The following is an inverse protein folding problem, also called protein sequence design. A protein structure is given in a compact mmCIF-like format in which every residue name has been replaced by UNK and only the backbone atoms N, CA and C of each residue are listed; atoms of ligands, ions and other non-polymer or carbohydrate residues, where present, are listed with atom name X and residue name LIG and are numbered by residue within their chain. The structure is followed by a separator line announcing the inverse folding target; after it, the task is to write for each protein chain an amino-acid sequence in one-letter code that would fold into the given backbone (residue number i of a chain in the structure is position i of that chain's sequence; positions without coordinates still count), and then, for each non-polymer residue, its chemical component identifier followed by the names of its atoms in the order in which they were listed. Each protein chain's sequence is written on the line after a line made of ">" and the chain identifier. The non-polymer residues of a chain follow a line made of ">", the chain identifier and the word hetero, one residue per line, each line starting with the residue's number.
data_IF_446089470917
#
_entry.id   IF_446089470917
#
_cell.length_a   1.000
_cell.length_b   1.000
_cell.length_c   1.000
_cell.angle_alpha   90.00
_cell.angle_beta   90.00
_cell.angle_gamma   90.00
#
_symmetry.space_group_name_H-M   'P 1'
#
loop_
_entity.id
_entity.type
_entity.pdbx_description
1 polymer ?
#
# COMPACT_ATOMS: atom_id res chain seq x y z
N UNK A 1 -14.86 5.50 22.02
CA UNK A 1 -13.56 6.74 22.08
C UNK A 1 -14.03 7.49 21.21
N UNK A 2 -13.31 8.56 21.02
CA UNK A 2 -13.13 9.96 20.34
C UNK A 2 -11.55 10.00 19.30
N UNK A 3 -11.76 9.61 18.05
CA UNK A 3 -10.59 9.18 17.47
C UNK A 3 -10.19 10.53 16.44
N UNK A 4 -9.33 11.57 16.71
CA UNK A 4 -9.03 12.07 15.48
C UNK A 4 -7.42 11.72 14.59
N UNK A 5 -7.82 11.42 13.54
CA UNK A 5 -7.29 10.90 12.60
C UNK A 5 -6.34 12.22 11.69
N UNK A 6 -5.02 12.04 11.94
CA UNK A 6 -4.61 13.09 10.59
C UNK A 6 -3.85 12.77 9.62
N UNK A 7 -3.71 12.93 8.56
CA UNK A 7 -3.33 12.76 7.07
C UNK A 7 -2.69 14.01 5.95
N UNK A 8 -1.88 13.82 5.37
CA UNK A 8 -1.37 14.74 4.35
C UNK A 8 -2.16 14.06 3.12
N UNK A 9 -2.89 12.99 2.51
CA UNK A 9 -3.40 11.97 1.49
C UNK A 9 -5.00 11.20 2.57
N UNK A 10 -5.91 12.08 1.46
CA UNK A 10 -7.27 10.96 2.33
C UNK A 10 -8.34 11.34 1.07
N UNK A 11 -8.50 12.40 0.07
CA UNK A 11 -9.96 12.09 -1.03
C UNK A 11 -10.31 11.62 -2.18
N UNK A 12 -9.14 12.26 -2.63
CA UNK A 12 -9.08 12.04 -4.36
C UNK A 12 -8.56 10.96 -4.91
N UNK A 13 -7.45 10.45 -3.70
CA UNK A 13 -6.33 9.47 -4.53
C UNK A 13 -6.35 8.25 -3.69
N UNK A 14 -6.38 7.11 -4.75
CA UNK A 14 -5.93 5.52 -3.95
C UNK A 14 -5.17 5.52 -4.05
N UNK A 15 -4.30 5.11 -2.36
CA UNK A 15 -2.81 4.68 -2.07
C UNK A 15 -3.06 3.54 -1.39
N UNK A 16 -2.09 3.17 -0.90
CA UNK A 16 -2.22 2.17 0.45
C UNK A 16 -2.24 2.71 1.54
N UNK A 17 -2.11 3.95 1.73
CA UNK A 17 -2.40 4.71 2.82
C UNK A 17 -3.42 5.11 2.58
N UNK A 18 -4.14 5.83 1.86
CA UNK A 18 -5.70 6.29 1.87
C UNK A 18 -6.51 4.70 2.32
N UNK A 19 -6.22 3.91 1.86
CA UNK A 19 -6.93 1.95 1.52
C UNK A 19 -6.59 2.14 3.47
N UNK A 20 -6.03 2.15 3.74
CA UNK A 20 -5.37 1.73 5.25
C UNK A 20 -6.35 2.85 5.96
N UNK A 21 -6.15 3.77 5.54
CA UNK A 21 -7.42 5.17 6.50
C UNK A 21 -9.04 4.39 6.83
N UNK A 22 -9.23 4.20 5.83
CA UNK A 22 -10.50 4.07 5.31
C UNK A 22 -11.10 3.07 5.86
N UNK A 23 -10.25 1.94 5.57
CA UNK A 23 -10.84 0.34 6.21
C UNK A 23 -10.71 0.81 8.04
N UNK A 24 -9.83 1.51 8.66
CA UNK A 24 -9.67 1.24 9.85
C UNK A 24 -11.00 2.04 10.41
N UNK A 25 -11.09 3.65 9.59
CA UNK A 25 -12.60 4.17 10.07
C UNK A 25 -13.68 3.56 9.70
N UNK A 26 -13.86 2.78 8.66
CA UNK A 26 -15.34 2.25 8.91
C UNK A 26 -15.59 1.18 9.89
N UNK A 27 -14.24 -0.06 10.65
CA UNK A 27 -14.48 -0.88 11.30
C UNK A 27 -14.80 -0.17 12.30
N UNK A 28 -13.65 0.88 12.48
CA UNK A 28 -13.83 1.55 14.70
C UNK A 28 -15.15 2.23 14.57
N UNK A 29 -15.86 2.74 13.53
CA UNK A 29 -16.89 3.40 13.39
C UNK A 29 -18.15 2.25 13.56
N UNK A 30 -18.29 1.33 13.23
CA UNK A 30 -18.65 0.03 13.26
C UNK A 30 -19.01 -0.26 14.73
N UNK A 31 -17.83 -0.28 15.91
CA UNK A 31 -17.57 -0.68 17.21
C UNK A 31 -17.84 1.04 17.94
N UNK A 32 -18.76 1.46 16.93
CA UNK A 32 -18.77 2.93 17.78
C UNK A 32 -18.24 3.67 18.35
N UNK A 33 -16.67 4.21 17.48
CA UNK A 33 -16.03 4.93 17.91
C UNK A 33 -16.89 6.80 17.06
N UNK A 34 -16.20 7.78 17.76
CA UNK A 34 -16.36 8.78 17.16
C UNK A 34 -15.24 9.52 16.41
N UNK A 35 -15.26 9.21 15.06
CA UNK A 35 -14.21 9.50 14.36
C UNK A 35 -14.43 11.03 13.73
N UNK A 36 -12.75 11.79 13.46
CA UNK A 36 -12.80 12.89 12.55
C UNK A 36 -11.46 12.72 12.30
N UNK A 37 -11.43 13.37 10.86
CA UNK A 37 -10.07 12.76 10.38
C UNK A 37 -9.99 14.39 9.79
N UNK A 38 -8.46 15.07 10.09
CA UNK A 38 -7.76 16.02 9.67
C UNK A 38 -7.17 16.13 8.56
N UNK A 39 -6.59 16.51 7.28
CA UNK A 39 -6.73 16.90 6.26
C UNK A 39 -5.92 18.06 5.68
N UNK A 40 -5.20 17.77 4.32
CA UNK A 40 -5.15 19.02 3.42
C UNK A 40 -5.92 19.19 2.69
N UNK A 41 -6.50 20.23 1.69
CA UNK A 41 -7.22 20.21 0.58
C UNK A 41 -6.14 20.54 -0.36
N UNK A 42 -6.95 19.94 -1.22
CA UNK A 42 -6.66 20.21 -2.60
C UNK A 42 -6.41 21.50 -3.08
N UNK A 43 -7.68 22.39 -2.84
CA UNK A 43 -7.72 23.49 -3.39
C UNK A 43 -7.28 24.81 -2.35
N UNK A 44 -7.13 25.94 -2.89
CA UNK A 44 -6.95 26.90 -1.60
C UNK A 44 -8.07 27.95 -1.27
N UNK A 45 -9.03 26.32 -0.50
CA UNK A 45 -10.13 26.57 0.52
C UNK A 45 -10.13 25.38 1.24
N UNK A 46 -10.32 26.04 2.89
CA UNK A 46 -10.84 24.83 3.59
C UNK A 46 -12.03 24.97 3.73
N UNK A 47 -11.90 23.26 4.00
CA UNK A 47 -13.67 23.31 3.85
C UNK A 47 -14.23 21.44 4.56
N UNK A 48 -15.19 21.77 5.13
CA UNK A 48 -15.20 20.23 6.23
C UNK A 48 -16.12 19.64 4.75
N UNK A 49 -16.50 18.12 4.99
CA UNK A 49 -17.21 17.30 4.48
C UNK A 49 -17.75 16.12 5.64
N UNK A 50 -19.02 16.58 6.28
CA UNK A 50 -19.34 15.23 7.48
C UNK A 50 -17.88 15.57 8.37
N UNK A 51 -17.52 14.30 8.52
CA UNK A 51 -15.98 14.15 9.77
C UNK A 51 -14.89 14.51 9.74
N UNK A 52 -14.70 15.26 8.24
CA UNK A 52 -13.41 15.31 7.57
C UNK A 52 -13.21 16.43 7.60
N UNK A 53 -12.11 17.31 7.78
CA UNK A 53 -11.78 18.79 7.96
C UNK A 53 -10.55 18.93 7.12
N UNK A 54 -10.78 19.20 5.63
CA UNK A 54 -9.83 20.21 5.06
C UNK A 54 -9.23 21.44 5.41
N UNK A 55 -7.93 21.34 5.24
CA UNK A 55 -7.16 22.78 5.57
C UNK A 55 -6.41 23.03 4.13
N UNK A 56 -7.07 24.59 3.62
CA UNK A 56 -6.33 25.33 2.95
C UNK A 56 -4.69 25.18 2.47
N UNK A 57 -4.13 24.06 1.73
CA UNK A 57 -3.11 24.02 0.91
C UNK A 57 -2.05 24.61 -0.13
N UNK A 58 -1.21 24.82 -0.09
CA UNK A 58 -0.23 24.90 -1.59
C UNK A 58 0.11 24.05 -2.18
N UNK A 59 0.18 23.31 -3.38
CA UNK A 59 1.46 22.17 -3.69
C UNK A 59 2.22 22.79 -4.08
N UNK A 60 3.42 21.08 -3.69
CA UNK A 60 4.81 21.79 -3.08
C UNK A 60 5.53 20.43 -4.22
N UNK A 61 4.82 20.27 -5.91
CA UNK A 61 4.99 19.41 -6.53
C UNK A 61 6.91 19.32 -6.93
N UNK A 62 7.32 20.51 -6.13
CA UNK A 62 8.64 20.44 -6.79
C UNK A 62 9.51 19.41 -5.91
N UNK A 63 9.41 19.06 -4.65
CA UNK A 63 9.88 18.21 -3.27
C UNK A 63 9.46 16.72 -3.95
N UNK A 64 7.84 16.09 -4.04
CA UNK A 64 8.10 15.24 -4.37
C UNK A 64 6.41 15.38 -5.34
N UNK A 65 5.77 14.31 -6.07
CA UNK A 65 4.76 14.46 -6.44
C UNK A 65 3.57 14.23 -5.41
N UNK A 66 2.65 15.42 -5.22
CA UNK A 66 1.25 15.34 -4.46
C UNK A 66 1.64 15.75 -2.88
N UNK A 67 2.74 16.23 -2.51
CA UNK A 67 2.82 16.75 -1.43
C UNK A 67 2.07 18.24 -1.13
N UNK A 68 1.51 18.56 -0.35
CA UNK A 68 0.97 19.29 -0.56
C UNK A 68 1.11 20.46 1.08
N UNK A 69 1.43 21.98 1.56
CA UNK A 69 1.91 22.65 2.55
C UNK A 69 0.50 23.38 3.11
N UNK A 70 -0.18 22.68 4.41
CA UNK A 70 -0.90 24.02 4.67
C UNK A 70 -0.15 25.47 4.92
N UNK A 71 -1.37 26.28 4.57
CA UNK A 71 -1.74 27.67 5.04
C UNK A 71 -1.42 28.18 6.20
N UNK A 72 -2.30 27.51 6.94
CA UNK A 72 -2.54 28.08 8.47
C UNK A 72 -2.85 26.74 9.26
N UNK A 73 -1.86 27.18 10.42
CA UNK A 73 -1.48 26.28 11.28
C UNK A 73 -2.60 26.41 12.54
N UNK A 74 -3.27 28.05 12.54
CA UNK A 74 -4.78 27.84 12.98
C UNK A 74 -5.62 28.47 12.74
N UNK A 75 -6.14 27.63 12.01
CA UNK A 75 -7.43 27.54 11.46
C UNK A 75 -8.43 27.22 12.56
N UNK A 76 -10.01 27.97 12.32
CA UNK A 76 -11.27 27.62 12.95
C UNK A 76 -11.53 26.23 13.30
N UNK A 77 -10.84 25.29 12.20
CA UNK A 77 -11.40 24.02 12.61
C UNK A 77 -10.39 23.13 13.25
N UNK A 78 -9.14 23.54 13.22
CA UNK A 78 -8.14 23.44 14.38
C UNK A 78 -8.90 23.76 16.08
N UNK A 79 -9.14 24.36 16.31
CA UNK A 79 -10.24 25.00 17.24
C UNK A 79 -11.17 24.26 17.83
N UNK A 80 -12.59 23.86 16.69
CA UNK A 80 -13.37 23.27 16.85
C UNK A 80 -13.03 21.88 17.15
N UNK A 81 -11.57 21.06 16.73
CA UNK A 81 -11.13 19.42 17.02
C UNK A 81 -10.51 19.76 18.30
N UNK A 82 -9.58 21.10 19.06
CA UNK A 82 -9.42 20.97 20.10
C UNK A 82 -10.89 21.29 21.18
N UNK A 83 -11.47 22.04 20.95
CA UNK A 83 -13.00 21.81 21.38
C UNK A 83 -13.65 20.83 22.12
N UNK A 84 -13.64 19.76 20.57
CA UNK A 84 -14.35 18.37 20.85
C UNK A 84 -13.70 17.38 21.58
N UNK A 85 -12.22 17.66 21.72
CA UNK A 85 -11.14 16.56 23.30
C UNK A 85 -10.86 15.18 22.49
N UNK A 86 -10.87 14.91 21.86
CA UNK A 86 -10.26 13.96 21.07
C UNK A 86 -9.48 12.74 22.40
N UNK A 87 -9.42 11.50 22.65
CA UNK A 87 -9.29 10.77 23.51
C UNK A 87 -7.80 10.09 23.09
N UNK A 88 -7.47 10.22 21.51
CA UNK A 88 -6.39 9.60 21.42
C UNK A 88 -6.51 10.49 19.74
N UNK A 89 -5.16 10.87 19.42
CA UNK A 89 -4.85 11.52 17.70
C UNK A 89 -4.45 10.00 16.72
N UNK A 90 -4.53 9.98 15.89
CA UNK A 90 -3.61 8.92 14.98
C UNK A 90 -3.10 9.49 14.06
N UNK A 91 -2.14 9.95 13.73
CA UNK A 91 -1.22 10.62 12.74
C UNK A 91 -0.70 9.34 11.59
N UNK A 92 -1.42 9.56 10.37
CA UNK A 92 -0.83 8.83 9.15
C UNK A 92 0.45 9.58 8.44
N UNK A 93 0.46 10.44 8.47
CA UNK A 93 1.64 10.85 7.98
C UNK A 93 2.74 11.78 8.46
N UNK A 94 4.04 11.78 8.51
CA UNK A 94 5.06 12.22 9.43
C UNK A 94 5.33 13.73 8.98
N UNK A 95 4.81 14.32 7.68
CA UNK A 95 5.18 15.82 7.48
C UNK A 95 4.06 16.72 8.26
N UNK A 96 3.37 17.15 7.39
CA UNK A 96 2.40 18.28 7.69
C UNK A 96 0.95 18.00 8.90
N UNK A 97 1.01 16.96 8.57
CA UNK A 97 -0.58 17.22 9.34
C UNK A 97 0.11 16.08 10.80
N UNK A 98 1.16 15.74 10.92
CA UNK A 98 1.55 15.45 12.24
C UNK A 98 1.91 16.57 12.84
N UNK A 99 1.77 18.12 12.14
CA UNK A 99 2.77 19.73 12.74
C UNK A 99 0.77 19.36 14.08
N UNK A 100 -0.39 19.26 12.85
CA UNK A 100 -1.75 19.40 13.11
C UNK A 100 -1.97 18.27 14.99
N UNK A 101 -1.34 17.72 14.43
CA UNK A 101 -1.33 16.26 15.59
C UNK A 101 -0.86 16.36 16.41
N UNK A 102 0.48 16.83 16.68
CA UNK A 102 1.23 17.47 17.80
C UNK A 102 1.07 18.95 18.66
N UNK A 103 -0.14 19.87 17.46
CA UNK A 103 -0.40 21.11 18.43
C UNK A 103 -1.87 20.66 19.06
N UNK A 104 -2.38 19.51 18.73
CA UNK A 104 -4.12 19.60 19.03
C UNK A 104 -3.65 18.63 20.17
N UNK A 105 -2.79 17.33 20.27
CA UNK A 105 -2.20 16.77 21.42
C UNK A 105 -1.57 17.58 22.49
N UNK A 106 -0.77 18.67 22.28
CA UNK A 106 -0.92 20.03 23.00
C UNK A 106 -1.29 20.40 24.12
N UNK A 107 -2.47 20.77 23.23
CA UNK A 107 -4.06 21.47 23.83
C UNK A 107 -4.92 20.83 24.57
N UNK A 108 -4.64 19.44 24.36
CA UNK A 108 -5.97 18.13 24.30
C UNK A 108 -5.45 17.79 25.61
N UNK A 109 -3.90 17.53 25.58
CA UNK A 109 -3.39 16.07 26.61
C UNK A 109 -3.51 14.67 25.83
N UNK A 110 -4.60 14.44 24.93
CA UNK A 110 -4.32 13.39 24.06
C UNK A 110 -3.48 12.98 23.62
N UNK A 111 -2.72 11.76 24.12
CA UNK A 111 -1.43 10.89 23.58
C UNK A 111 -1.76 10.46 21.78
N UNK A 112 -0.72 10.57 21.31
CA UNK A 112 -0.47 10.39 19.83
C UNK A 112 0.20 9.22 19.48
N UNK A 113 -0.63 8.38 18.71
CA UNK A 113 -0.16 6.94 18.13
C UNK A 113 0.36 7.13 16.46
N UNK A 114 1.24 6.86 16.18
CA UNK A 114 1.77 7.39 14.31
C UNK A 114 1.96 5.83 14.23
N UNK A 115 1.20 5.57 12.62
CA UNK A 115 1.36 4.57 11.77
C UNK A 115 2.05 4.54 10.70
N UNK A 116 3.58 4.26 10.56
CA UNK A 116 4.45 4.77 9.49
C UNK A 116 4.13 4.05 8.40
N UNK A 117 3.86 5.19 7.77
CA UNK A 117 3.33 4.19 6.27
C UNK A 117 4.67 3.87 4.68
N UNK A 118 5.48 4.67 5.13
CA UNK A 118 6.42 5.34 4.19
C UNK A 118 8.18 5.14 4.09
N UNK A 119 8.79 4.28 3.89
CA UNK A 119 10.31 4.53 3.82
C UNK A 119 10.95 5.46 2.47
N UNK A 120 11.01 6.24 3.61
CA UNK A 120 11.30 7.47 2.95
C UNK A 120 12.63 7.63 2.30
N UNK A 121 13.67 6.75 2.32
CA UNK A 121 14.68 6.22 2.10
C UNK A 121 15.05 6.18 1.11
N UNK A 122 14.54 5.23 0.48
CA UNK A 122 13.59 5.24 -0.99
C UNK A 122 13.85 5.91 -1.91
N UNK A 123 12.93 7.28 -1.34
CA UNK A 123 12.42 8.08 -2.23
C UNK A 123 13.65 9.52 -2.17
N UNK A 124 14.63 9.33 -1.43
CA UNK A 124 15.57 10.27 -1.13
C UNK A 124 16.89 10.55 -1.92
N UNK A 125 16.82 9.16 -3.24
CA UNK A 125 17.70 9.62 -4.30
C UNK A 125 16.75 10.42 -5.35
N UNK A 126 15.65 11.17 -5.29
CA UNK A 126 15.31 11.80 -6.21
C UNK A 126 15.53 13.18 -6.10
N UNK A 127 16.11 13.64 -4.45
CA UNK A 127 16.08 14.57 -3.89
C UNK A 127 17.62 15.07 -3.54
N UNK A 128 18.28 13.98 -2.89
CA UNK A 128 20.04 14.61 -3.08
C UNK A 128 20.92 13.08 -3.45
N UNK A 129 21.48 13.82 -3.98
CA UNK A 129 22.76 12.54 -4.82
C UNK A 129 23.42 11.47 -4.03
N UNK A 130 23.79 11.90 -2.43
CA UNK A 130 24.29 11.21 -1.84
C UNK A 130 22.91 10.59 -0.79
N UNK A 131 23.07 9.12 -1.57
CA UNK A 131 21.96 8.02 -0.64
C UNK A 131 22.39 8.56 1.16
N UNK A 132 23.35 7.81 1.51
CA UNK A 132 23.61 7.77 2.88
C UNK A 132 23.30 8.99 3.60
N UNK A 133 24.00 9.83 2.95
CA UNK A 133 23.21 11.15 4.00
C UNK A 133 22.08 11.92 3.85
N UNK A 134 21.19 10.98 2.89
CA UNK A 134 20.18 11.42 2.93
C UNK A 134 19.23 10.16 4.27
N UNK A 135 19.65 9.47 3.60
CA UNK A 135 19.01 8.13 4.84
C UNK A 135 19.42 8.55 6.50
N UNK A 136 20.40 9.20 6.85
CA UNK A 136 20.90 9.87 7.68
C UNK A 136 20.31 11.00 8.18
N UNK A 137 19.56 11.61 7.49
CA UNK A 137 18.97 12.94 7.48
C UNK A 137 17.13 12.52 7.78
N UNK A 138 16.86 11.90 7.02
CA UNK A 138 15.39 11.12 7.57
C UNK A 138 15.69 10.53 8.61
N UNK A 139 16.43 9.54 9.33
CA UNK A 139 16.29 8.73 10.31
C UNK A 139 16.44 9.66 11.33
N UNK A 140 17.26 10.58 11.50
CA UNK A 140 16.81 12.14 12.57
C UNK A 140 15.94 12.63 12.52
N UNK A 141 14.99 12.84 11.77
CA UNK A 141 13.96 13.97 10.88
C UNK A 141 12.84 12.95 11.71
N UNK A 142 12.90 11.59 11.14
CA UNK A 142 12.22 10.90 11.87
C UNK A 142 12.02 10.75 13.13
N UNK A 143 12.90 10.58 14.23
CA UNK A 143 13.51 10.59 15.19
C UNK A 143 12.71 11.78 16.13
N UNK A 144 13.08 13.02 15.70
CA UNK A 144 12.54 13.88 16.49
C UNK A 144 11.33 14.41 16.07
N UNK A 145 10.90 14.24 15.25
CA UNK A 145 9.04 13.77 15.30
C UNK A 145 8.60 13.49 15.82
N UNK A 146 8.89 11.92 16.00
CA UNK A 146 8.09 10.92 16.26
C UNK A 146 8.41 10.68 17.75
N UNK A 147 9.51 11.53 18.62
CA UNK A 147 9.85 11.68 20.15
C UNK A 147 8.67 11.63 20.64
N UNK A 148 7.47 12.62 20.09
CA UNK A 148 6.60 12.53 21.16
C UNK A 148 5.10 11.71 20.74
N UNK A 149 5.56 10.87 20.10
CA UNK A 149 4.40 10.00 19.94
C UNK A 149 4.47 9.21 21.03
N UNK A 150 3.32 8.52 21.53
CA UNK A 150 3.48 7.37 22.69
C UNK A 150 3.54 6.33 22.40
N UNK A 151 3.07 5.66 20.79
CA UNK A 151 3.41 4.52 20.24
C UNK A 151 3.62 4.91 18.81
N UNK A 152 4.45 4.13 18.28
CA UNK A 152 4.76 3.85 16.64
C UNK A 152 4.14 2.85 16.43
N UNK A 153 3.14 2.43 15.22
CA UNK A 153 2.60 1.34 14.49
C UNK A 153 3.75 1.39 13.61
N UNK A 154 4.38 -0.43 12.94
CA UNK A 154 5.01 -0.62 11.79
C UNK A 154 4.01 -1.90 10.88
N UNK A 155 3.86 -1.27 9.95
CA UNK A 155 3.13 -2.41 9.32
C UNK A 155 3.98 -3.52 9.16
N UNK A 156 4.78 -3.82 9.35
CA UNK A 156 5.69 -5.35 9.06
C UNK A 156 7.30 -5.13 10.21
N UNK A 157 7.59 -6.25 10.51
CA UNK A 157 9.09 -6.72 11.12
C UNK A 157 10.21 -5.41 10.39
N UNK A 158 10.52 -5.42 8.90
CA UNK A 158 11.07 -4.66 8.04
C UNK A 158 10.75 -3.15 8.47
N UNK A 159 9.58 -2.91 8.55
CA UNK A 159 9.41 -1.38 9.20
C UNK A 159 10.16 -1.21 10.13
N UNK A 160 9.94 -2.19 11.50
CA UNK A 160 9.96 -2.36 12.41
C UNK A 160 11.97 -2.34 12.85
N UNK A 161 12.36 -2.73 11.96
CA UNK A 161 13.89 -2.75 12.05
C UNK A 161 14.43 -1.71 11.80
N UNK A 162 13.89 -1.15 10.41
CA UNK A 162 14.35 -0.06 10.19
C UNK A 162 14.13 1.52 10.88
N UNK A 163 13.13 1.24 11.74
CA UNK A 163 12.45 2.50 13.00
C UNK A 163 13.59 2.65 13.82
N UNK A 164 13.96 0.98 14.26
CA UNK A 164 15.03 0.79 15.48
C UNK A 164 16.48 1.27 15.40
N UNK A 165 16.71 1.00 13.87
CA UNK A 165 18.16 1.35 13.17
C UNK A 165 17.99 3.27 13.09
N UNK A 166 16.99 3.88 12.83
CA UNK A 166 16.54 5.31 13.52
C UNK A 166 17.33 5.42 14.75
N UNK A 167 17.02 4.24 15.69
CA UNK A 167 17.08 4.99 17.25
C UNK A 167 16.19 5.68 17.71
N UNK A 168 14.47 4.93 16.91
CA UNK A 168 13.62 5.68 18.00
C UNK A 168 13.54 4.76 19.14
N UNK A 169 13.16 5.68 20.30
CA UNK A 169 12.94 5.02 21.88
C UNK A 169 11.44 5.00 21.75
N UNK A 170 10.67 4.95 21.22
CA UNK A 170 9.22 5.02 21.26
C UNK A 170 9.21 3.15 21.23
N UNK A 171 7.85 2.67 22.10
CA UNK A 171 7.25 1.38 21.64
C UNK A 171 6.37 1.46 20.17
N UNK A 172 7.68 0.16 19.61
CA UNK A 172 6.51 0.12 18.36
C UNK A 172 6.44 -0.87 18.40
N UNK A 173 4.82 -0.84 17.91
CA UNK A 173 4.35 -2.49 17.80
C UNK A 173 3.67 -2.45 16.12
N UNK A 174 3.86 -4.13 15.89
CA UNK A 174 3.54 -4.52 14.37
C UNK A 174 2.45 -4.78 14.14
N UNK A 175 1.68 -4.23 13.70
CA UNK A 175 0.31 -3.89 13.38
C UNK A 175 0.06 -4.03 11.85
N UNK A 176 -0.43 -4.89 10.91
CA UNK A 176 -0.13 -4.92 9.79
C UNK A 176 -1.76 -4.04 9.55
N UNK A 177 -1.68 -3.47 8.33
CA UNK A 177 -2.94 -2.61 7.84
C UNK A 177 -3.78 -3.87 7.09
N UNK A 178 -5.14 -3.50 7.44
CA UNK A 178 -6.01 -4.68 6.84
C UNK A 178 -6.81 -4.47 5.28
N UNK A 179 -7.28 -5.31 5.61
CA UNK A 179 -8.13 -5.21 3.57
C UNK A 179 -8.98 -5.75 4.01
N UNK A 180 -10.14 -5.21 3.09
CA UNK A 180 -11.22 -5.71 2.95
C UNK A 180 -11.42 -7.07 2.35
N UNK A 181 -11.40 -8.35 2.98
CA UNK A 181 -11.52 -9.71 2.46
C UNK A 181 -13.30 -9.84 1.83
N UNK A 182 -14.17 -9.16 2.18
CA UNK A 182 -15.25 -9.08 1.56
C UNK A 182 -15.58 -8.86 0.40
N UNK A 183 -14.44 -7.54 0.20
CA UNK A 183 -14.49 -7.38 -1.74
C UNK A 183 -13.60 -7.76 -2.24
N UNK A 184 -12.88 -8.79 -1.26
CA UNK A 184 -11.88 -9.76 -2.38
C UNK A 184 -12.43 -11.33 -2.80
N UNK A 185 -13.26 -12.14 -1.57
CA UNK A 185 -14.20 -12.69 -1.87
C UNK A 185 -15.26 -12.65 -3.03
N UNK A 186 -15.68 -12.26 -3.37
CA UNK A 186 -16.85 -11.51 -4.34
C UNK A 186 -16.26 -12.07 -5.70
N UNK A 187 -16.85 -12.87 -6.17
CA UNK A 187 -16.56 -13.78 -7.68
C UNK A 187 -17.17 -13.02 -8.68
N UNK A 188 -16.37 -12.86 -10.00
CA UNK A 188 -16.97 -12.75 -11.04
C UNK A 188 -18.30 -13.68 -11.75
N UNK A 189 -18.88 -13.58 -12.43
CA UNK A 189 -19.98 -14.22 -13.16
C UNK A 189 -18.77 -15.26 -13.96
N UNK A 190 -19.09 -16.67 -14.74
CA UNK A 190 -18.22 -16.88 -15.63
C UNK A 190 -18.43 -15.81 -16.86
N UNK A 191 -19.67 -15.54 -17.51
CA UNK A 191 -20.13 -14.63 -18.22
C UNK A 191 -19.33 -13.44 -18.14
N UNK A 192 -18.89 -12.63 -17.09
CA UNK A 192 -18.06 -11.19 -17.25
C UNK A 192 -16.88 -11.66 -17.05
N UNK A 193 -16.27 -12.67 -16.37
CA UNK A 193 -14.95 -13.27 -16.70
C UNK A 193 -14.69 -13.56 -18.28
N UNK A 194 -15.32 -13.63 -19.34
CA UNK A 194 -15.13 -13.91 -20.65
C UNK A 194 -15.16 -12.55 -21.19
N UNK A 195 -16.28 -11.68 -21.00
CA UNK A 195 -16.56 -10.48 -21.56
C UNK A 195 -15.29 -9.46 -21.29
N UNK A 196 -14.50 -9.55 -19.85
CA UNK A 196 -13.70 -9.14 -19.56
C UNK A 196 -12.33 -9.08 -20.19
N UNK A 197 -11.63 -10.78 -20.21
CA UNK A 197 -11.09 -11.51 -20.94
C UNK A 197 -10.77 -10.45 -22.73
N UNK A 198 -11.91 -10.46 -23.04
CA UNK A 198 -12.57 -10.69 -24.65
C UNK A 198 -11.84 -8.80 -25.04
N UNK A 199 -12.27 -8.07 -23.72
CA UNK A 199 -12.34 -6.57 -23.94
C UNK A 199 -10.88 -6.45 -23.54
N UNK A 200 -9.88 -6.87 -23.00
CA UNK A 200 -8.64 -6.96 -22.60
C UNK A 200 -8.16 -7.37 -23.99
N UNK A 201 -8.24 -8.15 -24.89
CA UNK A 201 -7.06 -9.03 -25.95
C UNK A 201 -6.96 -10.26 -25.19
N UNK A 202 -7.11 -10.84 -23.84
CA UNK A 202 -6.62 -11.83 -23.50
C UNK A 202 -7.24 -13.08 -23.94
N UNK A 203 -6.42 -13.95 -24.97
CA UNK A 203 -6.96 -15.21 -25.11
C UNK A 203 -7.70 -15.84 -23.53
N UNK A 204 -8.90 -17.12 -23.90
CA UNK A 204 -9.47 -17.59 -22.80
C UNK A 204 -8.65 -18.98 -22.58
N UNK A 205 -7.53 -19.75 -23.00
CA UNK A 205 -6.43 -20.55 -22.66
C UNK A 205 -5.20 -19.96 -22.16
N UNK A 206 -5.18 -19.03 -22.26
CA UNK A 206 -3.97 -18.35 -21.80
C UNK A 206 -3.67 -18.31 -20.16
N UNK A 207 -2.12 -18.22 -19.67
CA UNK A 207 -1.53 -18.41 -18.45
C UNK A 207 -1.43 -16.90 -18.33
N UNK A 208 -2.23 -16.01 -17.33
CA UNK A 208 -2.37 -14.27 -17.04
C UNK A 208 -1.23 -14.19 -15.82
N UNK A 209 -0.06 -13.73 -15.76
CA UNK A 209 0.73 -13.02 -14.94
C UNK A 209 0.57 -11.60 -14.71
N UNK A 210 -0.07 -11.95 -13.46
CA UNK A 210 -0.96 -10.22 -12.97
C UNK A 210 0.32 -9.47 -12.22
N UNK A 211 0.40 -8.31 -12.36
CA UNK A 211 1.06 -7.09 -11.62
C UNK A 211 -0.04 -6.17 -11.55
N UNK A 212 -0.09 -5.36 -10.09
CA UNK A 212 -1.32 -4.17 -9.70
C UNK A 212 -0.31 -3.43 -8.94
N UNK A 213 -0.73 -2.00 -9.20
CA UNK A 213 -0.09 -1.22 -8.55
C UNK A 213 0.11 0.25 -9.51
N UNK A 214 0.73 0.95 -8.16
CA UNK A 214 1.06 2.46 -9.08
C UNK A 214 2.32 2.18 -10.10
N UNK A 215 2.25 2.86 -11.50
CA UNK A 215 3.22 1.98 -12.30
C UNK A 215 4.83 3.44 -11.93
N UNK A 216 5.06 3.23 -11.25
CA UNK A 216 6.61 3.92 -10.94
C UNK A 216 7.67 3.44 -10.71
N UNK A 217 8.89 3.65 -11.05
CA UNK A 217 10.20 3.34 -10.78
C UNK A 217 10.39 2.60 -9.92
N UNK A 218 10.29 2.71 -8.92
CA UNK A 218 10.19 2.16 -7.42
C UNK A 218 9.94 0.79 -7.61
N UNK A 219 8.73 0.90 -8.35
CA UNK A 219 8.02 -0.63 -8.65
C UNK A 219 8.87 -1.51 -9.53
N UNK A 220 9.42 -1.66 -10.05
CA UNK A 220 10.68 -2.15 -10.81
C UNK A 220 10.01 -2.78 -11.88
N UNK A 221 8.41 -2.19 -12.60
CA UNK A 221 7.78 -3.29 -13.35
C UNK A 221 8.93 -3.50 -14.99
N UNK A 222 9.58 -2.56 -15.27
CA UNK A 222 10.82 -3.04 -16.29
C UNK A 222 11.37 -4.23 -16.05
N UNK A 223 12.00 -4.70 -14.95
CA UNK A 223 12.81 -5.66 -14.76
C UNK A 223 11.28 -7.02 -15.18
N UNK A 224 10.32 -6.83 -14.56
CA UNK A 224 9.09 -7.87 -14.80
C UNK A 224 8.89 -8.02 -16.53
N UNK A 225 8.68 -6.77 -17.17
CA UNK A 225 8.92 -6.84 -18.63
C UNK A 225 9.91 -7.41 -19.27
N UNK A 226 11.27 -7.48 -18.81
CA UNK A 226 12.49 -8.13 -19.36
C UNK A 226 12.23 -9.65 -19.01
N UNK A 227 11.97 -9.79 -17.85
CA UNK A 227 12.22 -11.45 -17.66
C UNK A 227 10.84 -11.79 -18.32
N UNK A 228 9.94 -11.22 -18.56
CA UNK A 228 8.77 -11.72 -19.19
C UNK A 228 8.87 -12.32 -20.89
N UNK A 229 9.79 -11.24 -21.58
CA UNK A 229 10.49 -11.31 -22.74
C UNK A 229 11.11 -12.90 -22.55
N UNK A 230 11.78 -13.07 -21.30
CA UNK A 230 12.86 -14.15 -21.62
C UNK A 230 11.38 -15.66 -21.72
N UNK A 231 10.99 -15.55 -20.72
CA UNK A 231 10.23 -16.49 -20.09
C UNK A 231 8.76 -17.52 -21.41
N UNK A 232 8.48 -15.88 -22.03
CA UNK A 232 7.56 -16.27 -23.16
C UNK A 232 8.08 -16.81 -24.32
N UNK A 233 9.55 -16.74 -24.60
CA UNK A 233 9.86 -17.77 -25.95
C UNK A 233 9.51 -19.18 -26.10
N UNK A 234 9.74 -19.76 -24.44
CA UNK A 234 9.01 -21.19 -24.11
C UNK A 234 7.53 -21.22 -24.04
N UNK A 235 7.08 -20.31 -23.08
CA UNK A 235 5.74 -20.06 -22.64
C UNK A 235 4.97 -19.21 -23.75
N UNK A 236 5.02 -19.30 -24.71
CA UNK A 236 3.97 -18.43 -26.23
C UNK A 236 2.62 -18.31 -25.55
N UNK A 237 2.12 -18.95 -24.52
CA UNK A 237 0.51 -18.72 -24.22
C UNK A 237 0.40 -18.18 -22.82
N UNK A 238 1.32 -17.73 -22.58
CA UNK A 238 1.37 -16.34 -21.34
C UNK A 238 1.20 -14.76 -21.93
N UNK A 239 0.30 -14.59 -21.04
CA UNK A 239 -0.17 -13.17 -20.84
C UNK A 239 0.47 -12.38 -19.66
N UNK A 240 0.88 -10.61 -19.78
CA UNK A 240 1.09 -10.37 -18.62
C UNK A 240 0.16 -9.15 -18.66
N UNK A 241 -0.43 -9.10 -17.61
CA UNK A 241 -2.14 -8.15 -17.40
C UNK A 241 -1.11 -6.77 -16.22
N UNK A 242 -1.14 -5.95 -16.95
CA UNK A 242 -0.09 -4.79 -15.53
C UNK A 242 -1.52 -4.01 -15.18
N UNK A 243 -1.83 -4.08 -14.05
CA UNK A 243 -2.89 -3.41 -13.76
C UNK A 243 -2.72 -2.00 -12.81
N UNK A 244 -3.02 -0.57 -13.37
CA UNK A 244 -3.05 0.58 -12.75
C UNK A 244 -2.12 1.29 -13.62
N UNK A 245 -1.81 2.58 -13.17
CA UNK A 245 -1.25 3.77 -13.87
C UNK A 245 -0.48 4.17 -13.09
N UNK A 246 0.61 5.65 -13.49
CA UNK A 246 1.62 6.42 -13.49
C UNK A 246 2.60 7.03 -14.26
N UNK A 247 3.70 8.04 -13.71
CA UNK A 247 4.55 8.06 -14.78
C UNK A 247 5.66 7.23 -15.29
N UNK A 248 5.95 5.94 -15.26
CA UNK A 248 6.56 5.04 -15.81
C UNK A 248 5.50 4.35 -16.77
N UNK A 249 4.48 4.44 -17.15
CA UNK A 249 3.40 3.80 -18.59
C UNK A 249 4.10 4.00 -19.38
N UNK A 250 4.17 4.84 -19.96
CA UNK A 250 4.93 4.94 -21.86
C UNK A 250 5.84 4.53 -21.73
N UNK A 251 6.60 4.69 -20.46
CA UNK A 251 8.23 4.07 -20.38
C UNK A 251 8.23 2.29 -21.09
N UNK A 252 7.25 1.87 -19.86
CA UNK A 252 6.83 0.53 -19.68
C UNK A 252 6.41 -0.03 -21.25
N UNK A 253 5.25 0.64 -21.65
CA UNK A 253 4.50 0.46 -23.14
C UNK A 253 6.01 0.74 -24.19
N UNK A 254 6.76 1.07 -23.74
CA UNK A 254 7.56 1.57 -25.20
C UNK A 254 8.60 0.32 -24.91
N UNK A 255 8.83 0.05 -23.76
CA UNK A 255 9.87 -1.14 -23.47
C UNK A 255 9.11 -2.49 -24.11
N UNK A 256 7.99 -2.74 -23.87
CA UNK A 256 7.20 -3.95 -24.44
C UNK A 256 7.37 -3.90 -25.99
N UNK A 257 6.95 -2.81 -26.75
CA UNK A 257 7.36 -2.75 -28.14
C UNK A 257 8.75 -3.21 -28.76
N UNK A 258 9.84 -2.78 -28.10
CA UNK A 258 11.72 -2.74 -28.10
C UNK A 258 11.45 -4.36 -27.98
N UNK A 259 11.12 -4.88 -26.95
CA UNK A 259 11.04 -6.26 -26.96
C UNK A 259 10.76 -7.02 -28.18
N UNK A 260 9.25 -6.54 -28.47
CA UNK A 260 8.72 -7.29 -29.59
C UNK A 260 7.93 -8.79 -28.88
N UNK A 261 7.13 -7.96 -27.59
CA UNK A 261 5.64 -8.84 -26.63
C UNK A 261 4.97 -8.02 -26.59
N UNK A 262 4.99 -6.59 -27.37
CA UNK A 262 3.93 -5.57 -27.15
C UNK A 262 2.67 -6.49 -26.92
N UNK A 263 1.71 -7.30 -27.76
CA UNK A 263 0.97 -7.96 -28.14
C UNK A 263 0.51 -8.85 -26.92
N UNK A 264 1.55 -9.47 -25.99
CA UNK A 264 1.15 -10.20 -25.06
C UNK A 264 1.27 -9.42 -23.52
N UNK A 265 1.34 -7.95 -23.57
CA UNK A 265 1.30 -7.31 -22.44
C UNK A 265 0.10 -6.58 -22.72
N UNK A 266 -1.18 -6.57 -21.20
CA UNK A 266 -1.93 -5.59 -21.36
C UNK A 266 -1.99 -4.73 -20.35
N UNK A 267 -2.29 -3.35 -20.56
CA UNK A 267 -2.24 -2.06 -19.72
C UNK A 267 -3.23 -1.91 -19.55
N UNK A 268 -4.20 -2.10 -18.20
CA UNK A 268 -5.05 -1.36 -18.43
C UNK A 268 -5.40 -0.06 -17.90
N UNK A 269 -4.37 1.03 -17.66
CA UNK A 269 -4.34 2.25 -16.77
C UNK A 269 -5.15 2.40 -15.71
N UNK A 270 -5.28 3.26 -14.96
CA UNK A 270 -6.13 3.26 -13.58
C UNK A 270 -7.68 2.73 -13.68
N UNK A 271 -8.09 1.27 -12.53
CA UNK A 271 -8.46 1.01 -12.25
C UNK A 271 -9.86 1.38 -10.60
N UNK A 272 -11.07 1.72 -11.24
CA UNK A 272 -11.99 1.74 -9.99
C UNK A 272 -11.13 0.73 -8.49
N UNK A 273 -10.92 1.42 -7.54
CA UNK A 273 -10.65 0.57 -6.45
C UNK A 273 -11.57 -0.53 -5.74
N UNK A 274 -12.85 -0.39 -6.11
CA UNK A 274 -14.02 -1.05 -5.84
C UNK A 274 -14.04 -2.38 -6.96
N UNK A 275 -13.64 -1.76 -7.83
CA UNK A 275 -13.57 -3.23 -8.83
C UNK A 275 -12.32 -4.01 -9.01
N UNK A 276 -11.37 -3.85 -8.12
CA UNK A 276 -9.72 -4.29 -8.71
C UNK A 276 -9.90 -5.92 -8.08
N UNK A 277 -11.02 -6.46 -7.64
CA UNK A 277 -10.71 -7.61 -7.20
C UNK A 277 -11.59 -8.35 -8.24
N UNK A 278 -11.58 -7.89 -9.17
CA UNK A 278 -11.88 -8.35 -10.62
C UNK A 278 -10.88 -9.02 -11.41
N UNK A 279 -10.21 -8.00 -11.44
CA UNK A 279 -8.93 -7.94 -12.47
C UNK A 279 -8.32 -9.20 -11.57
N UNK A 280 -8.06 -8.81 -10.52
CA UNK A 280 -7.28 -9.97 -9.88
C UNK A 280 -7.61 -11.40 -10.25
N UNK A 281 -9.13 -11.75 -10.21
CA UNK A 281 -9.25 -13.21 -10.85
C UNK A 281 -9.15 -13.22 -12.26
N UNK A 282 -8.51 -11.96 -13.05
CA UNK A 282 -8.40 -12.72 -14.40
C UNK A 282 -7.00 -13.30 -14.44
N UNK A 283 -6.02 -12.75 -13.52
CA UNK A 283 -4.63 -13.22 -13.12
C UNK A 283 -4.84 -14.98 -12.25
N UNK A 284 -3.78 -16.01 -13.55
CA UNK A 284 -3.20 -16.65 -12.64
C UNK A 284 -2.24 -17.18 -11.44
N UNK A 285 -1.35 -16.21 -11.81
CA UNK A 285 -0.40 -16.00 -10.69
C UNK A 285 0.26 -14.51 -10.64
N UNK A 286 0.42 -14.03 -9.52
CA UNK A 286 0.23 -12.61 -9.19
C UNK A 286 2.25 -12.48 -8.91
N UNK A 287 2.63 -11.81 -9.98
CA UNK A 287 4.41 -11.08 -9.93
C UNK A 287 4.45 -9.47 -9.59
N UNK A 288 5.58 -9.53 -8.61
CA UNK A 288 6.11 -8.23 -8.18
C UNK A 288 7.77 -8.39 -7.99
N UNK A 289 8.51 -6.92 -8.71
CA UNK A 289 9.75 -6.97 -8.93
C UNK A 289 9.98 -6.06 -7.70
N UNK A 290 8.79 -5.32 -7.06
CA UNK A 290 9.40 -3.99 -6.03
C UNK A 290 9.95 -4.87 -4.55
N UNK A 291 10.90 -3.90 -4.33
CA UNK A 291 11.85 -4.35 -3.50
C UNK A 291 11.69 -2.95 -2.47
N UNK A 292 10.55 -1.85 -2.51
CA UNK A 292 10.02 -0.58 -2.08
C UNK A 292 9.06 -0.51 -0.95
N UNK A 293 8.42 -2.05 -0.96
CA UNK A 293 7.15 -1.33 -0.31
C UNK A 293 7.52 -1.60 1.12
N UNK A 294 6.73 -0.76 2.15
CA UNK A 294 6.44 -0.85 3.71
C UNK A 294 5.60 -2.26 4.36
N UNK A 295 4.92 -2.89 3.53
CA UNK A 295 4.12 -3.57 3.28
C UNK A 295 3.31 -4.16 2.13
N UNK A 296 3.18 -3.42 1.31
CA UNK A 296 2.57 -4.08 -0.12
C UNK A 296 1.03 -4.79 0.18
N UNK A 297 0.36 -4.15 -0.03
CA UNK A 297 -1.10 -4.54 0.10
C UNK A 297 -1.81 -5.48 -1.01
N UNK A 298 -1.08 -5.31 -2.23
CA UNK A 298 -1.02 -5.99 -3.48
C UNK A 298 -0.71 -7.08 -3.23
N UNK A 299 0.05 -7.55 -2.55
CA UNK A 299 0.36 -9.09 -2.39
C UNK A 299 -0.74 -9.42 -1.66
N UNK A 300 -0.94 -9.09 -0.25
CA UNK A 300 -2.08 -10.02 0.35
C UNK A 300 -3.63 -9.22 -0.22
N UNK A 301 -3.59 -8.78 -1.61
CA UNK A 301 -5.09 -8.74 -1.90
C UNK A 301 -5.00 -9.82 -2.89
N UNK A 302 -3.64 -10.14 -3.85
CA UNK A 302 -3.55 -11.29 -4.87
C UNK A 302 -3.97 -12.46 -4.02
N UNK A 303 -3.12 -12.77 -2.43
CA UNK A 303 -3.47 -13.71 -2.03
C UNK A 303 -5.09 -13.87 -1.22
N UNK A 304 -5.67 -12.99 -0.72
CA UNK A 304 -6.95 -13.00 -0.84
C UNK A 304 -7.80 -13.15 -1.79
N UNK A 305 -7.63 -13.11 -3.49
CA UNK A 305 -8.20 -13.66 -4.37
C UNK A 305 -7.64 -15.16 -5.04
N UNK A 306 -6.34 -15.82 -4.01
CA UNK A 306 -5.98 -17.15 -4.28
C UNK A 306 -5.40 -17.07 -5.22
N UNK A 307 -4.35 -15.84 -5.18
CA UNK A 307 -3.49 -16.45 -6.23
C UNK A 307 -1.92 -16.52 -5.97
N UNK A 308 -1.30 -17.56 -6.32
CA UNK A 308 0.01 -18.24 -6.06
C UNK A 308 0.65 -16.73 -6.67
N UNK A 309 1.57 -16.18 -5.18
CA UNK A 309 2.70 -14.89 -4.94
C UNK A 309 4.13 -15.84 -6.36
N UNK A 310 5.00 -14.69 -6.76
CA UNK A 310 6.13 -14.90 -7.50
C UNK A 310 7.11 -13.40 -7.33
N UNK A 311 7.80 -13.14 -6.60
CA UNK A 311 7.99 -11.85 -6.12
C UNK A 311 9.35 -11.92 -6.11
N UNK A 312 9.82 -10.65 -6.08
CA UNK A 312 11.33 -10.48 -6.15
C UNK A 312 11.58 -10.65 -4.62
N UNK A 313 12.44 -11.18 -3.53
CA UNK A 313 12.95 -11.31 -2.42
C UNK A 313 13.05 -10.08 -1.07
N UNK A 314 12.16 -9.84 -0.62
CA UNK A 314 11.83 -8.43 0.15
C UNK A 314 11.45 -8.72 1.70
N UNK A 315 11.98 -8.09 2.46
CA UNK A 315 12.05 -8.43 4.01
C UNK A 315 10.19 -8.76 4.32
N UNK A 316 9.69 -7.64 3.43
CA UNK A 316 7.96 -7.24 4.16
C UNK A 316 7.06 -8.81 3.33
N UNK A 317 8.19 -9.42 3.06
CA UNK A 317 6.61 -10.51 2.02
C UNK A 317 7.05 -11.64 3.84
N UNK A 318 7.73 -11.81 4.35
CA UNK A 318 7.71 -12.72 5.71
C UNK A 318 6.60 -13.40 6.20
N UNK A 319 5.65 -12.56 6.13
CA UNK A 319 4.45 -13.43 6.81
C UNK A 319 3.52 -13.34 5.60
N UNK A 320 3.27 -12.63 4.60
CA UNK A 320 2.66 -12.85 3.35
C UNK A 320 2.78 -14.11 2.31
N UNK A 321 3.97 -14.37 2.09
CA UNK A 321 4.87 -15.10 1.11
C UNK A 321 5.71 -15.93 1.70
N UNK A 322 5.25 -17.29 1.69
CA UNK A 322 5.57 -18.34 2.81
C UNK A 322 5.91 -19.41 1.26
N UNK A 323 7.77 -19.58 1.08
CA UNK A 323 8.33 -19.96 -0.10
C UNK A 323 7.72 -21.85 -0.01
N UNK A 324 7.38 -22.07 -1.39
CA UNK A 324 6.86 -23.11 -1.72
C UNK A 324 5.49 -23.88 -1.21
N UNK A 325 5.07 -22.76 -0.02
CA UNK A 325 3.86 -22.88 0.32
C UNK A 325 2.90 -22.23 -0.58
N UNK A 326 2.69 -20.99 -0.96
CA UNK A 326 1.85 -20.07 -1.25
C UNK A 326 2.90 -19.25 -2.36
N UNK A 327 3.66 -19.42 -2.81
CA UNK A 327 4.40 -18.34 -3.66
C UNK A 327 6.00 -18.95 -3.34
N UNK A 328 6.89 -18.03 -4.26
CA UNK A 328 8.39 -18.13 -4.52
C UNK A 328 8.99 -17.03 -4.48
N UNK A 329 9.63 -16.50 -3.96
CA UNK A 329 11.07 -16.09 -3.93
C UNK A 329 11.65 -15.59 -4.78
N UNK A 330 11.95 -14.50 -5.29
CA UNK A 330 13.64 -14.85 -6.73
C UNK A 330 14.64 -13.53 -6.15
N UNK A 331 15.89 -14.01 -6.45
CA UNK A 331 16.84 -12.69 -6.22
C UNK A 331 17.72 -12.75 -7.70
N UNK A 332 17.20 -13.40 -8.48
CA UNK A 332 17.92 -13.45 -9.95
C UNK A 332 17.19 -13.38 -10.65
N UNK A 333 16.99 -12.83 -12.45
CA UNK A 333 16.41 -13.57 -13.52
C UNK A 333 15.93 -15.04 -13.58
N UNK A 334 17.45 -15.80 -13.07
CA UNK A 334 17.41 -17.00 -13.59
C UNK A 334 16.31 -17.69 -12.69
N UNK A 335 16.37 -17.48 -11.64
CA UNK A 335 15.75 -18.01 -10.73
C UNK A 335 13.96 -18.02 -10.64
N UNK A 336 14.04 -16.53 -11.40
CA UNK A 336 12.37 -15.89 -11.84
C UNK A 336 11.76 -17.12 -12.88
N UNK A 337 12.86 -16.89 -13.84
CA UNK A 337 12.53 -18.44 -14.49
C UNK A 337 12.01 -19.90 -14.30
N UNK A 338 13.18 -20.24 -13.27
CA UNK A 338 13.23 -21.46 -13.14
C UNK A 338 11.89 -21.98 -12.14
N UNK A 339 11.57 -20.72 -10.74
CA UNK A 339 10.20 -20.81 -10.55
C UNK A 339 9.01 -20.61 -10.89
N UNK A 340 9.09 -19.74 -11.94
CA UNK A 340 7.66 -19.69 -12.79
C UNK A 340 7.89 -21.04 -13.29
N UNK A 341 8.61 -21.33 -14.27
CA UNK A 341 8.65 -22.57 -15.17
C UNK A 341 7.99 -23.75 -13.92
N UNK A 342 8.40 -24.15 -12.69
CA UNK A 342 8.11 -24.96 -11.51
C UNK A 342 6.52 -24.64 -11.55
N UNK A 343 6.14 -23.46 -11.09
CA UNK A 343 4.57 -23.15 -10.75
C UNK A 343 3.73 -23.54 -12.01
N UNK A 344 3.96 -23.36 -13.41
CA UNK A 344 3.14 -23.72 -14.78
C UNK A 344 3.49 -25.05 -15.06
N UNK A 345 4.17 -25.92 -14.73
CA UNK A 345 4.55 -27.39 -14.73
C UNK A 345 3.84 -28.40 -13.72
N UNK A 346 3.48 -27.50 -12.59
CA UNK A 346 2.56 -27.74 -11.46
C UNK A 346 1.05 -27.52 -10.99
N UNK A 347 -0.13 -28.09 -11.56
CA UNK A 347 -1.26 -27.18 -11.87
C UNK A 347 -1.86 -27.58 -10.29
N UNK A 348 -0.99 -29.08 -9.70
CA UNK A 348 -1.93 -29.50 -8.02
C UNK A 348 -1.18 -28.49 -7.17
N UNK A 349 -0.05 -28.50 -7.36
CA UNK A 349 0.73 -27.20 -6.49
C UNK A 349 0.20 -26.05 -6.37
N UNK A 350 -0.34 -25.23 -7.68
CA UNK A 350 -0.90 -24.03 -8.17
C UNK A 350 -2.23 -24.03 -6.79
N UNK A 351 -3.41 -25.10 -7.15
CA UNK A 351 -4.71 -25.28 -6.14
C UNK A 351 -3.90 -25.01 -4.96
N UNK A 352 -3.11 -25.95 -4.51
CA UNK A 352 -2.83 -26.10 -3.02
C UNK A 352 -2.47 -24.70 -2.51
N UNK A 353 -1.22 -23.73 -3.52
CA UNK A 353 -1.20 -22.41 -3.34
C UNK A 353 -2.12 -21.88 -3.54
N UNK A 354 -3.20 -21.65 -3.98
CA UNK A 354 -3.97 -20.93 -4.02
C UNK A 354 -4.95 -20.89 -2.63
N UNK A 355 -4.97 -21.99 -2.24
CA UNK A 355 -5.60 -22.30 -0.69
C UNK A 355 -5.17 -21.87 0.25
N UNK A 356 -3.95 -21.71 0.57
CA UNK A 356 -2.70 -21.46 1.20
C UNK A 356 -2.70 -19.70 1.24
N UNK A 357 -2.46 -19.07 -0.20
CA UNK A 357 -2.91 -18.13 -0.33
C UNK A 357 -4.14 -17.48 0.59
N UNK A 358 -5.25 -17.62 0.36
CA UNK A 358 -6.55 -17.56 0.75
C UNK A 358 -6.38 -17.46 2.08
N UNK A 359 -5.81 -19.00 2.68
CA UNK A 359 -6.14 -18.68 4.16
C UNK A 359 -5.14 -17.84 4.78
N UNK A 360 -3.71 -17.21 4.18
CA UNK A 360 -2.83 -16.57 5.01
C UNK A 360 -3.50 -14.94 4.60
N UNK A 361 -4.24 -14.97 3.90
CA UNK A 361 -4.86 -13.64 4.03
C UNK A 361 -5.93 -13.11 4.90
N UNK A 362 -6.80 -14.20 5.72
CA UNK A 362 -7.35 -14.11 6.59
C UNK A 362 -7.08 -13.53 7.51
N UNK A 363 -5.56 -13.61 8.18
CA UNK A 363 -4.38 -12.72 9.09
C UNK A 363 -4.33 -11.35 8.59
N UNK A 364 -4.81 -11.19 7.81
CA UNK A 364 -4.86 -9.34 7.07
C UNK A 364 -6.32 -8.72 7.11
N UNK A 365 -7.22 -9.60 7.58
CA UNK A 365 -8.99 -8.74 7.48
C UNK A 365 -8.78 -6.78 8.14
N UNK A 366 -9.30 -6.39 7.66
CA UNK A 366 -10.01 -5.16 8.45
C UNK A 366 -10.62 -5.04 9.47
N UNK A 367 -11.38 -5.87 9.66
CA UNK A 367 -11.79 -6.01 11.12
C UNK A 367 -10.68 -6.73 11.94
N UNK A 368 -9.79 -7.37 12.03
CA UNK A 368 -9.05 -8.08 13.10
C UNK A 368 -7.85 -6.61 12.83
N UNK A 369 -7.47 -5.99 11.92
CA UNK A 369 -6.60 -4.77 12.14
C UNK A 369 -6.73 -3.57 12.80
N UNK A 370 -8.19 -3.44 12.95
CA UNK A 370 -9.04 -2.38 13.72
C UNK A 370 -9.14 -2.44 15.11
N UNK A 371 -9.11 -4.14 15.46
CA UNK A 371 -9.19 -4.43 16.97
C UNK A 371 -7.76 -4.30 17.23
N UNK A 372 -7.21 -4.61 16.86
CA UNK A 372 -5.91 -4.71 17.25
C UNK A 372 -5.33 -2.85 17.79
N UNK A 373 -5.32 -1.93 16.39
CA UNK A 373 -5.65 -0.81 16.49
C UNK A 373 -6.47 -0.39 17.55
N UNK A 374 -7.54 -0.92 17.96
CA UNK A 374 -8.00 -0.31 19.26
C UNK A 374 -7.93 -0.93 20.76
N UNK A 375 -7.44 -1.98 20.76
CA UNK A 375 -6.15 -2.88 21.82
C UNK A 375 -5.17 -1.50 22.36
N UNK A 376 -4.41 -1.22 21.05
CA UNK A 376 -3.60 -0.34 21.35
C UNK A 376 -3.89 1.12 22.05
N UNK A 377 -5.15 2.11 21.48
CA UNK A 377 -5.74 2.82 21.83
C UNK A 377 -6.02 3.05 22.94
N UNK A 378 -6.75 1.71 24.15
CA UNK A 378 -7.20 1.01 25.09
C UNK A 378 -5.94 1.46 26.10
N UNK A 379 -5.17 0.53 25.89
CA UNK A 379 -3.81 0.93 26.47
C UNK A 379 -2.85 2.25 26.63
N UNK A 380 -2.94 2.89 25.98
CA UNK A 380 -2.15 4.30 26.25
C UNK A 380 -3.19 5.07 26.81
N UNK A 381 -4.09 5.03 26.72
CA UNK A 381 -5.19 6.06 26.93
C UNK A 381 -5.68 5.85 29.00
N UNK A 382 -5.64 4.14 29.01
CA UNK A 382 -6.03 3.74 30.48
C UNK A 382 -5.14 4.47 31.56
#
# INVERSE_FOLDING_TARGET
>A
MKILITTDLYATKTNGVVTSIRNLTEELQKKGHEIRILTVSETLKSHKSENVYYIKSLPLDVVYPDIRMPVYYHHRYIRELIEWKPDVIHSQCEYFSYHFASYISKKTGAPIVHTYHTLYEQYVTYVLPNQQLGAHLIALLSRLRLRNAEAVVAPTHKVEHVLQDYGLSNPIHVIPSGISLEQHHRRISAQEYLEMRKELGIPEECTVLINLGRLGAEKRITELIELFSIVLKTNPDLRMLIVGDGPAKSELENLAIKLGIADHVVFTGMVDPTEVYKYYQLGDIFVSASTSETQGLTYIEAAANGLPLLCRRDPCLEDVLIEGCNGFEYETGEEFCQMLNTILQNPQWCQMASEQSTHIAKNYDKATFAEKIENLYEAITA
#
